data_IF_305887940997
#
_entry.id   IF_305887940997
#
_cell.length_a   1.000
_cell.length_b   1.000
_cell.length_c   1.000
_cell.angle_alpha   90.00
_cell.angle_beta   90.00
_cell.angle_gamma   90.00
#
_symmetry.space_group_name_H-M   'P 1'
#
loop_
_entity.id
_entity.type
_entity.pdbx_description
1 polymer ?
#
# COMPACT_ATOMS: atom_id res chain seq x y z
N UNK A 1 -14.56 4.68 7.82
CA UNK A 1 -14.03 3.47 8.56
C UNK A 1 -12.86 2.02 8.35
N UNK A 2 -12.53 1.59 9.19
CA UNK A 2 -11.29 0.36 8.73
C UNK A 2 -12.69 -0.77 7.75
N UNK A 3 -11.62 -0.93 6.80
CA UNK A 3 -12.21 -2.61 5.71
C UNK A 3 -10.79 -3.53 6.02
N UNK A 4 -11.83 -4.73 6.34
CA UNK A 4 -11.00 -5.52 7.16
C UNK A 4 -11.24 -6.70 6.03
N UNK A 5 -10.34 -7.48 4.99
CA UNK A 5 -10.75 -8.94 4.29
C UNK A 5 -9.62 -9.48 4.99
N UNK A 6 -10.43 -10.34 5.43
CA UNK A 6 -9.30 -12.05 6.24
C UNK A 6 -8.70 -12.96 5.15
N UNK A 7 -9.65 -12.98 3.90
CA UNK A 7 -9.62 -13.92 3.35
C UNK A 7 -9.17 -13.31 1.91
N UNK A 8 -8.55 -14.32 0.99
CA UNK A 8 -8.58 -14.21 -0.83
C UNK A 8 -10.05 -13.63 -1.35
N UNK A 9 -9.94 -12.35 -2.18
CA UNK A 9 -10.65 -12.46 -3.17
C UNK A 9 -9.89 -12.07 -4.28
N UNK A 10 -10.72 -12.70 -5.21
CA UNK A 10 -10.88 -12.69 -7.04
C UNK A 10 -11.75 -11.93 -7.32
N UNK A 11 -10.96 -10.81 -8.43
CA UNK A 11 -11.58 -10.60 -9.54
C UNK A 11 -11.10 -8.81 -9.40
N UNK A 12 -12.28 -8.32 -9.97
CA UNK A 12 -11.77 -6.85 -10.42
C UNK A 12 -12.31 -6.25 -8.88
N UNK A 13 -11.05 -5.33 -8.32
CA UNK A 13 -11.84 -4.91 -7.02
C UNK A 13 -11.52 -3.33 -6.65
N UNK A 14 -12.60 -2.64 -5.80
CA UNK A 14 -12.65 -0.75 -5.52
C UNK A 14 -12.79 -1.35 -4.40
N UNK A 15 -11.45 -0.82 -3.24
CA UNK A 15 -11.55 -0.26 -1.85
C UNK A 15 -11.02 1.16 -1.81
N UNK A 16 -12.68 1.68 -0.97
CA UNK A 16 -12.16 3.10 -0.60
C UNK A 16 -12.48 3.17 0.68
N UNK A 17 -11.76 3.69 1.41
CA UNK A 17 -11.88 4.84 3.15
C UNK A 17 -11.24 6.03 2.97
N UNK A 18 -12.30 6.71 3.77
CA UNK A 18 -11.99 8.59 4.15
C UNK A 18 -11.27 8.36 5.71
N UNK A 19 -11.39 7.56 6.46
CA UNK A 19 -11.33 7.07 7.80
C UNK A 19 -10.77 6.10 8.39
N UNK A 20 -9.67 5.66 8.92
CA UNK A 20 -9.32 4.22 9.58
C UNK A 20 -8.14 3.71 8.21
N UNK A 21 -8.72 2.07 8.25
CA UNK A 21 -7.36 1.64 7.23
C UNK A 21 -7.91 0.57 6.44
N UNK A 22 -7.42 -0.01 5.48
CA UNK A 22 -7.91 -0.74 4.68
C UNK A 22 -6.52 -2.41 4.57
N UNK A 23 -7.04 -3.38 5.50
CA UNK A 23 -6.40 -4.59 6.09
C UNK A 23 -6.91 -5.89 5.01
N UNK A 24 -5.91 -6.19 4.03
CA UNK A 24 -6.12 -7.40 3.25
C UNK A 24 -5.40 -8.17 3.26
N UNK A 25 -5.83 -9.79 3.13
CA UNK A 25 -4.93 -10.52 2.88
C UNK A 25 -4.64 -10.56 1.70
N UNK A 26 -5.13 -11.04 0.69
CA UNK A 26 -4.68 -10.69 -0.71
C UNK A 26 -5.72 -10.66 -1.77
N UNK A 27 -5.22 -10.16 -2.63
CA UNK A 27 -6.28 -9.40 -3.83
C UNK A 27 -5.77 -10.23 -4.94
N UNK A 28 -6.71 -10.38 -6.33
CA UNK A 28 -6.15 -11.22 -7.28
C UNK A 28 -7.55 -10.16 -8.06
N UNK A 29 -6.46 -10.46 -9.25
CA UNK A 29 -8.03 -8.98 -10.33
C UNK A 29 -7.21 -8.71 -11.49
N UNK A 30 -7.70 -8.36 -12.88
CA UNK A 30 -7.00 -7.65 -13.54
C UNK A 30 -7.08 -6.14 -13.30
N UNK A 31 -8.43 -5.55 -12.73
CA UNK A 31 -8.33 -4.31 -12.12
C UNK A 31 -8.31 -4.08 -10.67
N UNK A 32 -6.59 -3.88 -9.74
CA UNK A 32 -7.39 -3.32 -8.45
C UNK A 32 -6.97 -1.50 -8.31
N UNK A 33 -8.11 -1.47 -7.22
CA UNK A 33 -7.70 -0.06 -6.83
C UNK A 33 -8.01 0.24 -5.16
N UNK A 34 -7.29 0.75 -4.45
CA UNK A 34 -7.18 0.91 -3.31
C UNK A 34 -7.05 2.55 -2.80
N UNK A 35 -8.01 2.84 -2.51
CA UNK A 35 -7.95 4.27 -1.87
C UNK A 35 -8.20 4.53 -0.36
N UNK A 36 -6.96 5.02 0.44
CA UNK A 36 -7.53 5.55 1.46
C UNK A 36 -6.68 7.10 2.03
N UNK A 37 -7.81 7.84 2.26
CA UNK A 37 -7.79 9.20 2.82
C UNK A 37 -7.50 9.80 3.72
N UNK A 38 -7.32 9.10 4.76
CA UNK A 38 -6.81 9.21 6.38
C UNK A 38 -5.54 9.50 6.44
N UNK A 39 -4.94 10.44 7.06
CA UNK A 39 -3.34 10.96 7.04
C UNK A 39 -2.87 10.10 8.06
N UNK A 40 -3.29 9.35 8.87
CA UNK A 40 -3.22 8.06 9.80
C UNK A 40 -3.71 7.14 9.18
N UNK A 41 -4.22 6.58 8.41
CA UNK A 41 -4.69 5.33 7.96
C UNK A 41 -3.44 4.98 6.96
N UNK A 42 -3.82 3.14 7.48
CA UNK A 42 -2.89 2.53 6.58
C UNK A 42 -3.43 1.63 5.42
N UNK A 43 -2.89 1.10 4.26
CA UNK A 43 -3.25 0.19 3.52
C UNK A 43 -2.22 -0.46 3.28
N UNK A 44 -2.75 -2.00 4.25
CA UNK A 44 -2.04 -3.47 4.51
C UNK A 44 -2.05 -4.45 3.78
N UNK A 45 -1.18 -4.94 3.03
CA UNK A 45 -1.90 -6.52 2.11
C UNK A 45 -0.42 -7.09 2.86
N UNK A 46 -0.92 -8.02 3.45
CA UNK A 46 -0.10 -8.85 4.32
C UNK A 46 0.27 -10.23 3.59
N UNK A 47 -0.46 -10.37 2.58
CA UNK A 47 0.21 -11.79 1.53
C UNK A 47 0.53 -10.78 0.09
N UNK A 48 -0.33 -10.63 -1.22
CA UNK A 48 -0.45 -10.49 -2.17
C UNK A 48 -1.07 -9.70 -2.70
N UNK A 49 -0.89 -8.53 -3.54
CA UNK A 49 -1.89 -7.88 -4.07
C UNK A 49 -0.94 -8.11 -5.30
N UNK A 50 -2.11 -8.65 -6.95
CA UNK A 50 -1.77 -9.42 -7.94
C UNK A 50 -2.95 -8.66 -8.87
N UNK A 51 -2.17 -7.77 -9.57
CA UNK A 51 -3.21 -7.36 -10.77
C UNK A 51 -2.43 -6.73 -11.82
N UNK A 52 -3.17 -7.27 -12.92
CA UNK A 52 -2.85 -6.71 -14.48
C UNK A 52 -2.44 -4.82 -14.33
N UNK A 53 -4.04 -4.27 -13.67
CA UNK A 53 -3.31 -2.99 -13.34
C UNK A 53 -3.76 -2.42 -11.81
N UNK A 54 -2.83 -2.05 -11.12
CA UNK A 54 -2.74 -1.78 -9.52
C UNK A 54 -3.11 -0.89 -9.55
N UNK A 55 -3.51 0.21 -9.08
CA UNK A 55 -3.81 1.75 -8.29
C UNK A 55 -3.80 1.61 -6.77
N UNK A 56 -2.85 2.09 -6.23
CA UNK A 56 -3.10 2.46 -4.68
C UNK A 56 -3.10 3.95 -4.96
N UNK A 57 -3.54 4.78 -4.06
CA UNK A 57 -3.70 5.82 -3.42
C UNK A 57 -3.88 5.92 -1.73
N UNK A 58 -3.57 6.65 -1.45
CA UNK A 58 -3.44 6.62 0.11
C UNK A 58 -2.22 8.25 1.00
N UNK A 59 -2.98 8.67 1.72
CA UNK A 59 -2.78 10.05 2.40
C UNK A 59 -1.81 9.58 3.73
N UNK A 60 -1.65 8.16 3.99
CA UNK A 60 -1.17 7.88 5.30
C UNK A 60 -0.14 6.64 4.78
N UNK A 61 0.17 5.71 4.84
CA UNK A 61 0.67 4.59 4.40
C UNK A 61 0.19 3.04 3.79
N UNK A 62 1.40 2.63 3.09
CA UNK A 62 1.39 1.35 2.18
C UNK A 62 1.84 0.20 3.12
N UNK A 63 1.42 -0.77 3.23
CA UNK A 63 2.88 -1.86 3.84
C UNK A 63 2.51 -3.03 2.74
N UNK A 64 3.22 -3.79 2.04
CA UNK A 64 2.40 -4.73 0.85
C UNK A 64 3.54 -5.60 1.13
N UNK A 65 3.38 -6.92 1.61
CA UNK A 65 4.17 -8.33 1.74
C UNK A 65 4.74 -8.38 -0.05
N UNK A 66 3.61 -8.44 -0.42
CA UNK A 66 4.21 -8.79 -2.46
C UNK A 66 3.24 -8.36 -2.96
N UNK A 67 3.66 -7.39 -3.86
CA UNK A 67 2.65 -7.22 -5.17
C UNK A 67 3.45 -7.06 -6.45
N UNK A 68 2.51 -8.24 -7.07
CA UNK A 68 3.00 -8.46 -8.13
C UNK A 68 2.05 -7.90 -9.53
N UNK A 69 2.24 -7.62 -10.61
CA UNK A 69 1.57 -6.63 -11.70
C UNK A 69 2.02 -6.14 -12.96
N UNK A 70 1.71 -5.83 -13.50
CA UNK A 70 2.10 -5.28 -15.11
C UNK A 70 2.17 -4.01 -15.11
N UNK A 71 1.00 -3.24 -14.30
CA UNK A 71 1.12 -1.78 -14.53
C UNK A 71 0.42 -1.48 -13.26
N UNK A 72 1.75 -1.11 -12.51
CA UNK A 72 1.87 -0.68 -10.92
C UNK A 72 2.03 0.97 -10.49
N UNK A 73 0.49 1.20 -10.02
CA UNK A 73 0.75 3.01 -9.77
C UNK A 73 0.46 3.27 -8.17
N UNK A 74 1.32 3.27 -7.78
CA UNK A 74 1.54 3.75 -6.00
C UNK A 74 1.93 5.16 -5.80
N UNK A 75 0.85 6.08 -5.08
CA UNK A 75 0.95 7.65 -5.01
C UNK A 75 0.34 7.45 -3.19
N UNK A 76 1.79 8.13 -2.73
CA UNK A 76 0.81 8.33 -1.23
C UNK A 76 1.60 9.85 -1.06
N UNK A 77 0.54 10.42 -0.59
CA UNK A 77 0.23 11.59 -0.02
C UNK A 77 1.17 11.71 1.07
N UNK A 78 2.04 11.02 1.63
CA UNK A 78 2.21 11.00 3.27
C UNK A 78 2.14 12.46 4.02
N UNK A 79 1.68 12.61 4.86
CA UNK A 79 2.05 13.47 6.07
C UNK A 79 2.59 12.32 7.42
N UNK A 80 3.99 12.69 7.71
CA UNK A 80 4.57 11.95 8.93
C UNK A 80 3.52 11.73 9.80
N UNK A 81 3.05 10.98 10.69
CA UNK A 81 1.88 10.71 11.88
C UNK A 81 2.99 11.26 12.60
N UNK A 82 3.18 12.46 13.41
CA UNK A 82 3.71 13.01 14.90
C UNK A 82 3.50 11.25 15.98
N UNK A 83 4.96 10.91 15.75
CA UNK A 83 4.89 9.36 16.71
C UNK A 83 4.02 9.43 17.26
N UNK A 84 2.44 8.53 16.78
CA UNK A 84 1.98 8.20 17.94
C UNK A 84 0.91 6.83 17.61
N UNK A 85 1.34 5.38 17.53
CA UNK A 85 0.04 4.23 17.54
C UNK A 85 -0.59 3.83 16.41
N UNK A 86 0.50 2.84 15.84
CA UNK A 86 0.04 2.04 14.66
C UNK A 86 0.44 0.60 15.50
N UNK A 87 -0.97 -0.54 15.11
CA UNK A 87 -0.32 -1.48 15.55
C UNK A 87 0.84 -2.31 14.90
N UNK A 88 1.54 -3.21 15.84
CA UNK A 88 2.77 -3.74 15.22
C UNK A 88 4.20 -2.95 15.37
N UNK A 89 4.80 -2.96 16.53
CA UNK A 89 5.84 -2.96 16.83
C UNK A 89 6.95 -4.29 16.38
N UNK A 90 7.28 -4.50 15.28
CA UNK A 90 7.99 -4.77 14.59
C UNK A 90 9.57 -4.10 14.33
N UNK A 91 10.76 -4.49 15.15
CA UNK A 91 11.72 -4.00 15.59
C UNK A 91 12.60 -3.55 13.94
N UNK A 92 12.08 -3.75 12.77
CA UNK A 92 12.31 -3.03 11.78
C UNK A 92 11.35 -2.29 11.01
N UNK A 93 10.50 -1.51 11.65
CA UNK A 93 9.50 -0.49 11.06
C UNK A 93 10.40 0.93 10.88
N UNK A 94 11.04 1.15 9.81
CA UNK A 94 12.11 1.96 9.67
C UNK A 94 11.44 3.52 9.54
N UNK A 95 9.91 3.42 9.91
CA UNK A 95 9.14 4.46 9.33
C UNK A 95 8.89 5.02 8.35
N UNK A 96 8.96 4.46 6.88
CA UNK A 96 9.15 4.24 5.63
C UNK A 96 7.49 4.54 4.86
N UNK A 97 7.02 5.68 4.26
CA UNK A 97 6.02 5.66 3.83
C UNK A 97 5.31 4.70 2.96
N UNK A 98 6.17 3.93 2.05
CA UNK A 98 6.12 2.82 1.36
C UNK A 98 6.95 1.71 1.84
N UNK A 99 6.64 0.40 2.51
CA UNK A 99 7.20 -0.46 3.31
C UNK A 99 6.58 -1.96 1.93
N UNK A 100 7.55 -2.43 0.87
CA UNK A 100 7.36 -3.54 0.20
C UNK A 100 8.15 -4.77 0.13
N UNK A 101 7.83 -6.00 0.85
CA UNK A 101 8.74 -6.64 0.68
C UNK A 101 9.25 -7.09 -0.73
N UNK A 102 8.88 -7.32 -1.26
CA UNK A 102 8.69 -7.77 -2.95
C UNK A 102 8.14 -7.19 -4.16
N UNK A 103 8.72 -7.04 -4.97
CA UNK A 103 7.89 -6.05 -6.24
C UNK A 103 8.28 -6.82 -7.39
N UNK A 104 6.86 -7.24 -7.76
CA UNK A 104 7.28 -8.07 -8.90
C UNK A 104 6.29 -7.50 -10.55
N UNK A 105 7.27 -6.76 -11.29
CA UNK A 105 6.60 -6.00 -12.44
C UNK A 105 6.99 -7.44 -14.00
N UNK A 106 5.91 -7.77 -14.18
CA UNK A 106 5.93 -8.60 -15.70
C UNK A 106 5.04 -8.00 -17.14
N UNK A 107 5.34 -8.58 -17.90
CA UNK A 107 5.21 -8.28 -19.27
C UNK A 107 5.62 -7.05 -19.67
N UNK A 108 5.11 -5.80 -20.40
CA UNK A 108 5.57 -5.05 -20.79
C UNK A 108 5.62 -3.27 -19.93
N UNK A 109 4.63 -3.63 -19.05
CA UNK A 109 4.90 -2.54 -18.03
C UNK A 109 5.68 -2.00 -17.10
N UNK A 110 5.35 -1.52 -15.91
CA UNK A 110 6.19 -0.60 -15.25
C UNK A 110 5.32 -0.65 -13.66
N UNK A 111 6.06 -0.12 -13.27
CA UNK A 111 5.81 0.25 -11.13
C UNK A 111 6.15 1.82 -11.40
N UNK A 112 5.62 2.59 -10.92
CA UNK A 112 5.96 3.50 -10.68
C UNK A 112 5.40 4.00 -9.46
N UNK A 113 6.37 4.35 -8.72
CA UNK A 113 6.27 4.26 -7.06
C UNK A 113 6.54 6.02 -6.28
N UNK A 114 5.52 6.74 -6.10
CA UNK A 114 5.52 8.33 -5.87
C UNK A 114 5.32 8.45 -4.57
N UNK A 115 6.10 8.88 -3.76
CA UNK A 115 6.21 10.16 -2.37
C UNK A 115 5.79 11.66 -2.66
N UNK A 116 4.85 12.03 -2.64
CA UNK A 116 4.81 13.67 -2.35
C UNK A 116 4.42 13.83 -1.16
N UNK A 117 5.92 14.04 -0.30
CA UNK A 117 6.32 14.52 0.98
C UNK A 117 6.50 15.56 1.24
N UNK A 118 5.55 16.69 1.67
CA UNK A 118 6.04 18.18 2.29
C UNK A 118 7.05 18.17 3.27
N UNK A 119 7.12 17.33 3.64
CA UNK A 119 8.33 17.29 4.95
C UNK A 119 9.46 16.42 4.40
N UNK A 120 10.49 16.69 4.61
CA UNK A 120 12.05 16.01 4.48
C UNK A 120 11.93 14.55 5.22
N UNK A 121 11.42 13.54 4.17
CA UNK A 121 11.68 12.38 5.14
C UNK A 121 12.93 11.52 4.55
N UNK A 122 13.70 11.14 5.25
CA UNK A 122 15.57 10.80 5.09
C UNK A 122 14.53 9.36 4.16
N UNK A 123 13.33 8.71 4.15
CA UNK A 123 13.03 7.24 3.73
C UNK A 123 11.63 7.16 3.53
N UNK A 124 11.54 7.95 2.22
CA UNK A 124 10.51 7.75 1.42
C UNK A 124 9.30 6.46 1.07
N UNK A 125 10.73 5.06 0.31
CA UNK A 125 10.63 4.62 -0.05
C UNK A 125 11.32 3.63 0.57
N UNK A 126 10.88 2.00 0.85
CA UNK A 126 11.15 0.95 0.65
C UNK A 126 11.05 -0.27 -0.01
N UNK A 127 11.89 -0.57 -0.74
CA UNK A 127 11.11 -1.71 -1.52
C UNK A 127 12.75 -2.78 -1.40
N UNK A 128 12.16 -4.38 -0.69
CA UNK A 128 13.65 -5.13 -0.41
C UNK A 128 13.27 -6.08 -1.94
N UNK A 129 13.97 -6.97 -2.21
CA UNK A 129 14.51 -7.98 -3.19
C UNK A 129 14.65 -9.19 -2.69
#
# INVERSE_FOLDING_TARGET
GTISIEKKIEGDVHLMTTEGNILVSKLRGHNITLQCHDTQGTIHASELLEAQDLRVTTAGRLRAKQIHGQNIDVEVNGHEPGMQNTVDNDDDDDGSLIDISSLYVSGSGGAHLFVDSSTQTTKGIRVKS
#
